data_IF_858814532017
#
_entry.id   IF_858814532017
#
_cell.length_a   1.000
_cell.length_b   1.000
_cell.length_c   1.000
_cell.angle_alpha   90.00
_cell.angle_beta   90.00
_cell.angle_gamma   90.00
#
_symmetry.space_group_name_H-M   'P 1'
#
loop_
_entity.id
_entity.type
_entity.pdbx_description
1 polymer ?
#
# COMPACT_ATOMS: atom_id res chain seq x y z
N UNK A 1 -13.42 0.83 2.72
CA UNK A 1 -13.53 2.17 2.89
C UNK A 1 -13.50 3.24 1.46
N UNK A 2 -13.49 4.54 1.70
CA UNK A 2 -13.43 5.03 0.32
C UNK A 2 -12.17 5.28 0.11
N UNK A 3 -11.70 5.27 -1.32
CA UNK A 3 -10.28 5.59 -1.44
C UNK A 3 -10.18 7.36 -2.16
N UNK A 4 -9.03 7.50 -1.33
CA UNK A 4 -8.83 9.08 -1.93
C UNK A 4 -7.61 9.28 -2.39
N UNK A 5 -7.29 10.15 -3.71
CA UNK A 5 -6.17 10.33 -3.99
C UNK A 5 -4.65 11.24 -3.00
N UNK A 6 -3.86 10.74 -3.26
CA UNK A 6 -2.31 10.62 -2.32
C UNK A 6 -1.53 11.22 -3.15
N UNK A 7 -0.39 12.11 -3.00
CA UNK A 7 1.02 12.08 -3.91
C UNK A 7 2.07 11.96 -2.94
N UNK A 8 3.64 12.71 -3.22
CA UNK A 8 4.29 12.56 -2.84
C UNK A 8 4.81 13.76 -1.81
N UNK A 9 5.36 13.72 -0.51
CA UNK A 9 6.12 15.08 0.01
C UNK A 9 7.35 14.42 0.30
N UNK A 10 8.10 15.53 0.05
CA UNK A 10 9.16 15.55 0.48
C UNK A 10 9.67 16.24 1.99
N UNK A 11 9.93 15.56 2.58
CA UNK A 11 10.67 15.49 3.74
C UNK A 11 12.27 15.46 4.15
N UNK A 12 12.46 16.74 4.75
CA UNK A 12 14.22 17.02 5.18
C UNK A 12 14.07 15.44 7.06
N UNK A 13 14.48 14.75 6.63
CA UNK A 13 14.71 13.64 7.30
C UNK A 13 16.69 13.28 7.59
N UNK A 14 17.25 13.44 8.90
CA UNK A 14 18.56 13.68 9.20
C UNK A 14 19.22 14.73 8.00
N UNK A 15 19.02 15.87 7.57
CA UNK A 15 19.78 16.46 6.37
C UNK A 15 19.24 16.25 5.28
N UNK A 16 19.00 15.35 4.66
CA UNK A 16 18.66 14.25 3.58
C UNK A 16 17.12 14.75 3.25
N UNK A 17 16.95 15.50 1.74
CA UNK A 17 15.32 15.40 1.13
C UNK A 17 15.17 13.93 0.98
N UNK A 18 14.01 13.40 1.67
CA UNK A 18 13.48 11.48 1.47
C UNK A 18 11.50 12.19 1.25
N UNK A 19 11.55 11.51 -0.09
CA UNK A 19 10.33 11.58 -0.92
C UNK A 19 9.16 10.49 0.11
N UNK A 20 8.14 10.91 0.59
CA UNK A 20 7.51 9.78 1.54
C UNK A 20 6.12 9.89 0.89
N UNK A 21 5.02 8.97 0.40
CA UNK A 21 4.25 9.14 0.61
C UNK A 21 3.32 9.46 1.77
N UNK A 22 2.31 10.43 1.25
CA UNK A 22 1.15 10.70 2.09
C UNK A 22 -0.02 9.73 2.31
N UNK A 23 -0.51 9.33 3.68
CA UNK A 23 -1.48 8.23 3.50
C UNK A 23 -2.43 9.25 4.41
N UNK A 24 -3.22 8.52 3.64
CA UNK A 24 -5.06 9.48 3.86
C UNK A 24 -5.51 9.40 5.33
N UNK A 25 -6.34 9.96 6.16
CA UNK A 25 -6.33 10.29 7.87
C UNK A 25 -7.41 9.35 7.49
N UNK A 26 -8.45 9.34 7.00
CA UNK A 26 -9.48 8.16 7.72
C UNK A 26 -10.20 7.62 6.15
N UNK A 27 -9.53 7.58 5.13
CA UNK A 27 -9.69 6.48 3.49
C UNK A 27 -8.54 5.82 3.16
N UNK A 28 -8.76 5.03 2.03
CA UNK A 28 -7.30 4.45 1.73
C UNK A 28 -6.42 5.66 0.61
N UNK A 29 -5.81 5.95 0.97
CA UNK A 29 -4.73 6.47 -0.10
C UNK A 29 -4.12 5.82 -1.64
N UNK A 30 -5.29 5.94 -2.49
CA UNK A 30 -4.15 5.68 -3.63
C UNK A 30 -3.36 6.43 -4.21
N UNK A 31 -2.25 6.21 -4.66
CA UNK A 31 -1.22 6.50 -5.20
C UNK A 31 -1.30 7.10 -6.50
N UNK A 32 -1.42 8.55 -6.62
CA UNK A 32 -1.51 8.73 -8.28
C UNK A 32 -0.88 8.55 -9.27
N UNK A 33 0.25 8.41 -8.57
CA UNK A 33 1.39 8.02 -9.93
C UNK A 33 1.97 5.94 -10.20
N UNK A 34 0.66 5.38 -9.44
CA UNK A 34 0.00 4.23 -9.97
C UNK A 34 -0.71 4.12 -10.90
N UNK A 35 -0.43 2.66 -11.30
CA UNK A 35 -1.90 2.71 -12.32
C UNK A 35 -3.73 2.59 -12.21
N UNK A 36 -4.16 2.58 -12.70
CA UNK A 36 -6.03 2.10 -12.33
C UNK A 36 -6.09 1.33 -13.04
N UNK A 37 -7.04 0.32 -12.23
CA UNK A 37 -7.55 -1.14 -11.94
C UNK A 37 -8.19 -1.22 -13.48
N UNK A 38 -7.77 -2.34 -13.73
CA UNK A 38 -7.81 -3.27 -14.85
C UNK A 38 -6.83 -2.42 -15.77
N UNK A 39 -5.96 -1.91 -15.64
CA UNK A 39 -4.55 -1.34 -16.86
C UNK A 39 -3.40 -2.62 -16.16
N UNK A 40 -2.51 -3.01 -17.02
CA UNK A 40 -1.33 -3.12 -16.96
C UNK A 40 -0.34 -2.86 -16.26
N UNK A 41 0.07 -2.84 -15.16
CA UNK A 41 0.98 -2.12 -13.71
C UNK A 41 0.21 -2.80 -12.27
N UNK A 42 0.90 -1.90 -11.59
CA UNK A 42 0.38 -2.10 -9.87
C UNK A 42 -0.57 -0.68 -9.94
N UNK A 43 -1.54 -1.36 -8.96
CA UNK A 43 -2.24 0.06 -8.03
C UNK A 43 -2.01 -0.43 -6.90
N UNK A 44 -1.68 1.45 -6.73
CA UNK A 44 -0.87 1.25 -5.22
C UNK A 44 -2.30 2.00 -4.22
N UNK A 45 -2.67 1.09 -3.18
CA UNK A 45 -3.58 2.10 -2.15
C UNK A 45 -2.56 1.91 -0.72
N UNK A 46 -2.37 3.02 0.08
CA UNK A 46 -1.71 2.80 1.39
C UNK A 46 -3.10 3.32 2.47
N UNK A 47 -2.97 2.87 3.52
CA UNK A 47 -3.82 3.39 4.73
C UNK A 47 -3.29 3.07 5.97
N UNK A 48 -4.06 3.94 6.90
CA UNK A 48 -3.71 3.69 8.72
C UNK A 48 -3.92 2.69 9.12
N UNK A 49 -3.44 2.02 9.76
CA UNK A 49 -3.56 0.62 10.21
C UNK A 49 -3.89 0.98 12.19
N UNK A 50 -3.75 1.64 12.57
CA UNK A 50 -3.63 1.92 13.96
C UNK A 50 -3.70 3.32 14.62
N UNK A 51 -4.12 4.55 13.69
CA UNK A 51 -4.79 5.84 14.10
C UNK A 51 -5.57 6.01 12.99
N UNK A 52 -6.32 6.72 13.07
CA UNK A 52 -7.20 7.87 12.05
C UNK A 52 -7.86 7.02 11.19
N UNK A 53 -9.30 6.61 11.60
CA UNK A 53 -10.12 5.51 11.00
C UNK A 53 -9.49 4.29 10.99
N UNK A 54 -8.30 4.23 10.98
CA UNK A 54 -7.83 2.45 11.08
C UNK A 54 -8.28 2.03 9.64
N UNK A 55 -8.47 2.87 8.47
CA UNK A 55 -8.80 1.84 7.29
C UNK A 55 -8.37 0.79 6.57
N UNK A 56 -7.21 0.38 7.31
CA UNK A 56 -6.29 -0.92 7.12
C UNK A 56 -5.94 -1.75 8.18
N UNK A 57 -6.77 -1.41 9.33
CA UNK A 57 -5.99 -2.51 10.24
C UNK A 57 -6.44 -3.76 10.42
N UNK A 58 -7.65 -4.43 9.46
CA UNK A 58 -7.20 -6.07 9.30
C UNK A 58 -6.70 -6.23 8.10
N UNK A 59 -5.88 -5.63 7.49
CA UNK A 59 -5.17 -6.04 6.32
C UNK A 59 -4.15 -7.02 6.54
N UNK A 60 -2.96 -7.14 7.41
CA UNK A 60 -2.78 -7.76 7.93
C UNK A 60 -3.33 -9.26 7.96
N UNK A 61 -3.94 -9.53 8.19
CA UNK A 61 -5.17 -10.99 8.58
C UNK A 61 -5.62 -11.23 6.80
N UNK A 62 -5.55 -10.79 6.32
CA UNK A 62 -5.60 -11.16 4.16
C UNK A 62 -5.03 -12.65 4.64
N UNK A 63 -5.43 -13.45 4.00
CA UNK A 63 -4.58 -15.16 3.27
C UNK A 63 -4.46 -14.64 1.67
N UNK A 64 -3.88 -15.83 1.03
CA UNK A 64 -3.86 -15.99 -0.07
C UNK A 64 -5.15 -16.78 -0.41
N UNK A 65 -6.37 -16.25 -1.58
CA UNK A 65 -7.46 -16.27 -2.19
C UNK A 65 -8.53 -15.71 -1.68
N UNK A 66 -8.18 -14.59 -0.53
CA UNK A 66 -9.05 -14.11 -0.37
C UNK A 66 -9.64 -13.07 -0.99
N UNK A 67 -10.97 -12.26 -1.82
CA UNK A 67 -11.57 -11.68 -2.37
C UNK A 67 -11.23 -9.98 -2.19
N UNK A 68 -10.62 -8.97 -2.96
CA UNK A 68 -10.49 -7.82 -2.69
C UNK A 68 -11.62 -6.92 -3.56
N UNK A 69 -12.61 -6.40 -3.58
CA UNK A 69 -13.32 -5.81 -4.59
C UNK A 69 -12.96 -4.22 -4.50
N UNK A 70 -12.34 -3.52 -5.32
CA UNK A 70 -12.01 -2.01 -5.85
C UNK A 70 -12.99 -1.43 -6.74
N UNK A 71 -13.07 -0.72 -6.32
CA UNK A 71 -14.36 0.32 -6.83
C UNK A 71 -13.51 1.55 -7.45
N UNK A 72 -13.90 1.85 -9.21
CA UNK A 72 -13.57 2.91 -9.37
C UNK A 72 -14.72 3.56 -10.57
N UNK A 73 -14.66 4.44 -10.57
CA UNK A 73 -15.99 5.36 -11.35
C UNK A 73 -17.13 4.80 -11.20
N UNK A 74 -17.66 3.86 -10.32
CA UNK A 74 -18.85 3.01 -10.26
C UNK A 74 -18.55 1.56 -10.38
N UNK A 75 -17.70 1.38 -11.29
CA UNK A 75 -17.29 0.06 -11.46
C UNK A 75 -16.68 -0.93 -10.56
N UNK A 76 -16.64 -2.09 -10.50
CA UNK A 76 -16.21 -3.19 -9.70
C UNK A 76 -14.79 -3.87 -10.33
N UNK A 77 -13.83 -4.02 -9.52
CA UNK A 77 -12.81 -4.46 -10.26
C UNK A 77 -12.30 -5.76 -8.78
N UNK A 78 -12.13 -7.17 -9.16
CA UNK A 78 -12.54 -8.01 -8.55
C UNK A 78 -10.84 -8.79 -8.33
N UNK A 79 -10.18 -8.87 -6.79
CA UNK A 79 -8.87 -9.71 -7.17
C UNK A 79 -8.75 -10.45 -5.97
N UNK A 80 -7.76 -11.36 -6.15
CA UNK A 80 -7.80 -12.10 -5.56
C UNK A 80 -6.58 -12.64 -5.04
N UNK A 81 -5.90 -12.44 -3.73
CA UNK A 81 -4.70 -12.05 -2.67
C UNK A 81 -3.90 -13.14 -3.34
N UNK A 82 -2.84 -13.22 -3.86
CA UNK A 82 -1.95 -13.81 -4.09
C UNK A 82 -0.60 -13.81 -3.00
N UNK A 83 -0.38 -12.93 -2.12
CA UNK A 83 0.79 -12.76 -1.43
C UNK A 83 0.82 -11.47 -0.21
N UNK A 84 0.83 -12.27 1.12
CA UNK A 84 1.46 -11.00 2.50
C UNK A 84 2.92 -10.99 2.49
N UNK A 85 3.23 -10.27 2.95
CA UNK A 85 4.78 -9.90 3.61
C UNK A 85 4.24 -9.26 4.97
N UNK A 86 5.57 -9.51 5.68
CA UNK A 86 5.76 -8.16 7.02
C UNK A 86 7.09 -8.30 6.93
N UNK A 87 7.41 -6.76 6.31
CA UNK A 87 8.79 -6.41 6.20
C UNK A 87 9.18 -5.40 7.13
N UNK A 88 10.02 -5.70 7.45
CA UNK A 88 11.44 -4.63 8.85
C UNK A 88 11.56 -3.45 7.78
N UNK A 89 11.13 -1.99 8.33
CA UNK A 89 11.52 -1.11 6.88
C UNK A 89 11.80 0.07 8.32
N UNK A 90 12.17 0.23 10.07
CA UNK A 90 11.98 1.20 10.58
C UNK A 90 13.63 0.51 10.90
N UNK A 91 14.64 1.44 11.04
CA UNK A 91 16.07 1.12 11.56
C UNK A 91 17.00 0.47 10.34
N UNK A 92 16.04 -0.03 8.93
CA UNK A 92 16.67 -0.43 8.09
C UNK A 92 18.00 -0.12 7.11
N UNK A 93 18.44 -0.76 6.48
CA UNK A 93 19.55 0.17 5.80
C UNK A 93 18.85 0.92 4.44
N UNK A 94 19.45 1.74 3.74
CA UNK A 94 19.14 2.46 2.48
C UNK A 94 18.30 1.55 1.95
N UNK A 95 19.77 0.51 1.55
CA UNK A 95 19.52 -0.52 0.64
C UNK A 95 17.94 -1.50 0.66
N UNK A 96 17.81 -2.12 2.00
CA UNK A 96 16.58 -2.57 2.45
C UNK A 96 15.22 -2.03 2.50
N UNK A 97 15.51 -0.84 2.70
CA UNK A 97 14.10 0.49 2.11
C UNK A 97 14.05 0.94 0.89
N UNK A 98 14.77 0.34 0.33
CA UNK A 98 14.75 0.41 -1.23
C UNK A 98 14.16 -1.19 -1.44
N UNK A 99 14.66 -2.32 -1.41
CA UNK A 99 14.14 -3.32 -1.95
C UNK A 99 12.55 -3.68 -0.88
N UNK A 100 12.31 -3.03 -0.22
CA UNK A 100 11.00 -3.33 0.22
C UNK A 100 9.88 -2.04 -0.35
N UNK A 101 10.58 -1.38 -1.07
CA UNK A 101 9.72 0.12 -1.94
C UNK A 101 9.23 -0.74 -3.16
N UNK A 102 10.25 -2.10 -3.75
CA UNK A 102 10.25 -2.07 -4.96
C UNK A 102 8.52 -2.73 -4.80
N UNK A 103 7.51 -3.58 -4.10
CA UNK A 103 6.35 -3.36 -4.31
C UNK A 103 5.49 -2.79 -4.17
N UNK A 104 5.54 -1.44 -4.21
CA UNK A 104 4.65 -0.15 -5.07
C UNK A 104 5.32 -0.03 -5.81
N UNK A 105 6.60 -0.33 -6.57
CA UNK A 105 7.00 0.10 -7.78
C UNK A 105 6.27 -0.39 -8.93
N UNK A 106 6.44 -0.27 -10.59
CA UNK A 106 5.70 -0.47 -11.17
C UNK A 106 5.92 -2.04 -11.42
N UNK A 107 5.26 -2.79 -11.90
CA UNK A 107 5.25 -4.25 -12.24
C UNK A 107 4.83 -4.48 -13.58
N UNK A 108 5.18 -5.59 -14.59
CA UNK A 108 4.55 -6.38 -15.74
C UNK A 108 3.57 -6.92 -16.36
N UNK A 109 2.74 -6.88 -14.76
CA UNK A 109 1.17 -7.13 -15.07
C UNK A 109 0.09 -6.28 -14.05
N UNK A 110 -0.83 -6.74 -14.24
CA UNK A 110 -1.93 -6.02 -13.71
C UNK A 110 -1.82 -7.02 -11.60
N UNK A 111 -2.27 -5.61 -11.05
CA UNK A 111 -1.98 -6.18 -9.83
C UNK A 111 -2.45 -5.14 -8.81
N UNK A 112 -3.23 -5.38 -7.80
CA UNK A 112 -3.00 -4.50 -6.66
C UNK A 112 -2.22 -5.00 -4.99
N UNK A 113 -1.59 -3.72 -4.68
CA UNK A 113 -0.96 -3.67 -4.00
C UNK A 113 -1.53 -2.50 -2.88
N UNK A 114 -1.73 -3.76 -1.30
CA UNK A 114 -1.93 -2.65 -0.32
C UNK A 114 -0.70 -2.67 0.48
N UNK A 115 -0.67 -1.15 1.30
CA UNK A 115 0.34 -1.09 2.15
C UNK A 115 0.33 -0.52 3.59
N UNK A 116 0.44 -1.03 4.32
CA UNK A 116 0.48 -0.29 5.71
C UNK A 116 1.64 -0.63 6.98
N UNK A 117 1.06 0.20 7.65
CA UNK A 117 2.46 0.13 8.71
C UNK A 117 2.07 -0.70 9.85
N UNK A 118 2.62 -1.42 10.83
CA UNK A 118 2.18 -2.53 11.61
C UNK A 118 3.53 -2.33 12.63
N UNK A 119 3.68 -3.43 13.73
CA UNK A 119 2.87 -3.66 14.62
C UNK A 119 2.20 -2.06 15.08
N UNK A 120 0.67 -2.26 15.46
CA UNK A 120 -0.52 -1.27 15.96
C UNK A 120 0.67 -0.16 17.02
N UNK A 121 1.10 -0.88 17.39
CA UNK A 121 1.99 0.10 18.78
C UNK A 121 3.62 0.89 18.28
N UNK A 122 4.35 -0.07 17.15
CA UNK A 122 5.67 0.72 17.01
C UNK A 122 5.81 0.95 15.77
N UNK A 123 4.93 0.67 14.51
CA UNK A 123 5.24 1.03 12.98
C UNK A 123 6.38 0.60 12.16
N UNK A 124 7.19 -0.46 12.97
CA UNK A 124 8.49 -0.77 13.03
C UNK A 124 8.43 -2.01 11.46
N UNK A 125 7.52 -2.03 11.34
CA UNK A 125 7.33 -3.31 9.34
C UNK A 125 6.22 -2.26 9.02
N UNK A 126 6.58 -3.09 7.28
CA UNK A 126 5.63 -2.62 6.76
C UNK A 126 4.45 -4.16 5.99
N UNK A 127 2.98 -3.93 6.39
CA UNK A 127 2.22 -5.27 5.72
C UNK A 127 2.33 -4.91 4.06
N UNK A 128 2.60 -5.43 3.32
CA UNK A 128 2.51 -5.60 1.80
C UNK A 128 1.71 -6.97 1.20
N UNK A 129 0.30 -7.04 1.00
CA UNK A 129 -0.45 -7.54 0.23
C UNK A 129 -0.96 -7.24 -0.71
N UNK A 130 -0.16 -8.68 -1.89
CA UNK A 130 -0.57 -8.17 -3.49
C UNK A 130 -1.54 -8.98 -3.82
N UNK A 131 -2.36 -9.06 -4.82
CA UNK A 131 -3.53 -9.39 -4.67
C UNK A 131 -3.73 -9.55 -7.10
N UNK A 132 -4.09 -10.14 -7.36
CA UNK A 132 -4.31 -10.79 -9.00
C UNK A 132 -5.85 -10.27 -9.21
N UNK A 133 -6.46 -10.03 -10.24
CA UNK A 133 -7.40 -9.70 -10.89
C UNK A 133 -7.81 -11.27 -11.19
N UNK A 134 -8.82 -11.92 -10.86
CA UNK A 134 -10.15 -12.70 -10.88
C UNK A 134 -10.69 -12.88 -12.22
#
# INVERSE_FOLDING_TARGET
SEVVPVSWKQILQNGKLVSVWEVAEYAAGWHQNSTLPGEMGNVVLSGHHNVKGEVFRYIVDLNPGDTITLYADGRPYTYSVESRFVLRDKGQSAQKRQENARWIGSFPDERLTLVTCWPYTSNTHRVIVVAKPT
#
